data_IF_716115499133
#
_entry.id   IF_716115499133
#
_cell.length_a   1.000
_cell.length_b   1.000
_cell.length_c   1.000
_cell.angle_alpha   90.00
_cell.angle_beta   90.00
_cell.angle_gamma   90.00
#
_symmetry.space_group_name_H-M   'P 1'
#
loop_
_entity.id
_entity.type
_entity.pdbx_description
1 polymer ?
#
# COMPACT_ATOMS: atom_id res chain seq x y z
N UNK A 1 34.70 44.48 17.88
CA UNK A 1 34.56 46.06 18.36
C UNK A 1 33.50 46.22 19.14
N UNK A 2 33.88 46.99 20.76
CA UNK A 2 32.07 47.53 21.29
C UNK A 2 31.34 46.50 21.64
N UNK A 3 30.67 46.40 23.06
CA UNK A 3 31.27 46.96 23.97
C UNK A 3 29.64 46.12 25.14
N UNK A 4 30.43 45.95 26.64
CA UNK A 4 29.70 45.08 27.55
C UNK A 4 28.34 45.80 28.15
N UNK A 5 27.57 45.81 28.04
CA UNK A 5 26.44 45.75 28.97
C UNK A 5 25.38 44.77 29.67
N UNK A 6 26.36 44.60 30.87
CA UNK A 6 25.30 43.61 32.05
C UNK A 6 24.20 44.42 32.24
N UNK A 7 23.49 43.51 32.56
CA UNK A 7 22.21 43.99 33.10
C UNK A 7 21.27 43.12 33.74
N UNK A 8 22.01 42.78 34.85
CA UNK A 8 21.10 42.01 36.12
C UNK A 8 20.14 42.63 36.96
N UNK A 9 18.82 41.51 36.96
CA UNK A 9 17.88 42.11 37.56
C UNK A 9 17.36 40.22 37.59
N UNK A 10 18.02 40.19 39.19
CA UNK A 10 17.02 39.30 39.58
C UNK A 10 16.09 39.86 40.63
N UNK A 11 14.79 38.98 40.30
CA UNK A 11 13.40 39.15 41.28
C UNK A 11 12.56 38.02 40.70
N UNK A 12 12.45 36.69 41.11
CA UNK A 12 12.01 36.14 42.23
C UNK A 12 10.68 36.75 42.86
N UNK A 13 9.62 36.27 43.15
CA UNK A 13 8.16 36.18 43.47
C UNK A 13 7.05 36.07 42.35
N UNK A 14 6.68 34.77 41.83
CA UNK A 14 5.36 34.11 42.39
C UNK A 14 4.63 32.74 41.57
N UNK A 15 4.94 31.82 41.75
CA UNK A 15 4.11 30.93 42.48
C UNK A 15 3.86 30.83 44.13
N UNK A 16 2.43 30.21 44.59
CA UNK A 16 1.49 29.29 43.54
C UNK A 16 0.11 29.80 44.14
N UNK A 17 -0.60 29.27 43.60
CA UNK A 17 -2.37 29.09 44.06
C UNK A 17 -3.20 27.95 43.36
N UNK A 18 -2.83 26.83 43.79
CA UNK A 18 -3.96 25.55 43.43
C UNK A 18 -4.62 25.96 44.74
N UNK A 19 -5.69 26.12 44.72
CA UNK A 19 -6.89 25.76 45.99
C UNK A 19 -7.81 26.39 45.81
N UNK A 20 -9.01 25.60 46.40
CA UNK A 20 -10.65 25.95 46.92
C UNK A 20 -11.30 25.87 44.77
N UNK A 21 -12.28 25.24 44.78
CA UNK A 21 -13.26 25.24 45.04
C UNK A 21 -14.52 24.02 45.17
N UNK A 22 -14.34 23.22 45.63
CA UNK A 22 -15.25 21.88 45.89
C UNK A 22 -16.07 22.67 46.86
N UNK A 23 -17.46 22.22 46.48
CA UNK A 23 -19.10 22.22 47.17
C UNK A 23 -20.33 21.74 46.02
N UNK A 24 -20.33 20.91 45.89
CA UNK A 24 -21.50 20.37 46.58
C UNK A 24 -22.90 21.06 45.73
N UNK A 25 -23.53 20.60 44.74
CA UNK A 25 -24.92 20.49 44.76
C UNK A 25 -25.30 18.88 44.30
N UNK A 26 -26.12 17.87 45.22
CA UNK A 26 -26.59 17.10 44.92
C UNK A 26 -27.71 16.90 44.86
N UNK A 27 -28.63 16.31 43.69
CA UNK A 27 -30.33 15.64 43.79
C UNK A 27 -31.37 16.52 43.17
N UNK A 28 -31.56 15.66 41.56
CA UNK A 28 -32.72 15.24 41.26
C UNK A 28 -32.64 14.07 40.19
N UNK A 29 -33.80 13.48 40.31
CA UNK A 29 -33.91 12.03 39.85
C UNK A 29 -34.87 12.56 38.48
N UNK A 30 -34.42 12.02 37.76
CA UNK A 30 -34.93 12.30 36.21
C UNK A 30 -34.76 11.54 35.09
N UNK A 31 -35.85 10.34 35.02
CA UNK A 31 -35.56 9.05 34.03
C UNK A 31 -35.53 9.81 32.32
N UNK A 32 -34.64 9.85 31.94
CA UNK A 32 -34.58 10.08 30.42
C UNK A 32 -33.70 9.34 29.57
N UNK A 33 -33.64 8.21 29.30
CA UNK A 33 -32.68 7.40 28.76
C UNK A 33 -32.76 7.83 27.06
N UNK A 34 -31.74 8.35 26.15
CA UNK A 34 -31.91 8.49 25.00
C UNK A 34 -32.13 7.04 24.32
N UNK A 35 -32.94 6.76 23.40
CA UNK A 35 -33.27 5.58 22.88
C UNK A 35 -31.88 5.22 21.73
N UNK A 36 -31.45 3.98 21.93
CA UNK A 36 -30.10 3.12 21.32
C UNK A 36 -30.27 3.94 19.47
N UNK A 37 -29.86 3.42 19.20
CA UNK A 37 -29.70 3.43 17.42
C UNK A 37 -30.39 2.12 17.15
N UNK A 38 -31.27 1.82 16.62
CA UNK A 38 -31.45 0.94 16.00
C UNK A 38 -30.76 0.22 15.13
N UNK A 39 -30.03 -1.05 15.74
CA UNK A 39 -29.18 -2.14 14.49
C UNK A 39 -30.44 -2.68 13.28
N UNK A 40 -29.57 -1.43 12.20
CA UNK A 40 -30.30 -1.80 10.68
C UNK A 40 -30.29 -3.64 10.34
N UNK A 41 -31.66 -3.95 10.48
CA UNK A 41 -31.57 -5.71 10.16
C UNK A 41 -30.40 -5.88 8.84
N UNK A 42 -29.93 -6.56 8.49
CA UNK A 42 -29.36 -7.25 7.52
C UNK A 42 -30.27 -7.43 6.38
N UNK A 43 -30.12 -7.12 5.34
CA UNK A 43 -31.45 -7.48 3.87
C UNK A 43 -31.25 -8.92 4.09
N UNK A 44 -33.14 -9.56 3.79
CA UNK A 44 -32.81 -10.62 3.28
C UNK A 44 -31.71 -11.18 2.41
N UNK A 45 -31.33 -12.40 2.84
CA UNK A 45 -30.73 -13.31 1.46
C UNK A 45 -31.19 -13.47 0.24
N UNK A 46 -30.81 -13.15 -0.88
CA UNK A 46 -31.95 -13.76 -2.36
C UNK A 46 -31.99 -15.20 -2.19
N UNK A 47 -33.75 -15.21 -1.92
CA UNK A 47 -34.12 -16.22 -2.40
C UNK A 47 -33.52 -17.37 -3.53
N UNK A 48 -33.19 -18.83 -3.04
CA UNK A 48 -32.65 -19.18 -4.28
C UNK A 48 -34.04 -19.70 -5.15
N UNK A 49 -33.54 -19.06 -6.59
CA UNK A 49 -34.78 -19.36 -7.83
C UNK A 49 -34.46 -20.69 -8.02
N UNK A 50 -35.25 -21.57 -8.30
CA UNK A 50 -34.91 -23.04 -8.92
C UNK A 50 -34.56 -22.89 -10.40
N UNK A 51 -33.49 -23.99 -10.68
CA UNK A 51 -33.04 -24.05 -11.83
C UNK A 51 -34.25 -24.89 -12.92
N UNK A 52 -34.10 -24.06 -13.62
CA UNK A 52 -34.78 -24.41 -15.46
C UNK A 52 -34.03 -25.26 -16.07
N UNK A 53 -34.38 -25.96 -16.79
CA UNK A 53 -33.13 -27.06 -17.64
C UNK A 53 -33.11 -26.34 -19.11
N UNK A 54 -31.74 -26.08 -19.48
CA UNK A 54 -31.31 -25.69 -20.75
C UNK A 54 -31.85 -26.89 -21.97
N UNK A 55 -32.46 -26.31 -23.03
CA UNK A 55 -32.70 -26.87 -24.31
C UNK A 55 -31.48 -28.00 -24.91
N UNK A 56 -31.37 -28.77 -24.99
CA UNK A 56 -30.64 -29.16 -26.06
C UNK A 56 -30.88 -29.10 -27.58
N UNK A 57 -29.29 -29.01 -28.22
CA UNK A 57 -29.17 -29.40 -29.33
C UNK A 57 -29.08 -30.73 -30.10
N UNK A 58 -29.50 -31.04 -31.59
CA UNK A 58 -29.41 -32.39 -31.31
C UNK A 58 -28.19 -32.89 -31.95
N UNK A 59 -28.13 -34.54 -32.18
CA UNK A 59 -26.97 -34.83 -32.37
C UNK A 59 -26.42 -34.76 -34.08
N UNK A 60 -25.24 -34.15 -34.40
CA UNK A 60 -24.70 -34.97 -35.46
C UNK A 60 -23.08 -35.19 -35.38
N UNK A 61 -22.79 -36.57 -35.67
CA UNK A 61 -22.00 -37.08 -35.46
C UNK A 61 -21.16 -37.04 -36.74
N UNK A 62 -19.80 -36.69 -36.22
CA UNK A 62 -18.53 -36.50 -37.49
C UNK A 62 -17.24 -37.23 -36.35
N UNK A 63 -16.56 -38.58 -36.52
CA UNK A 63 -15.65 -38.35 -35.64
C UNK A 63 -14.51 -37.31 -36.07
N UNK A 64 -13.83 -37.42 -34.82
CA UNK A 64 -12.63 -36.46 -34.30
C UNK A 64 -11.44 -38.01 -34.08
N UNK A 65 -10.45 -37.43 -35.07
CA UNK A 65 -9.14 -38.55 -34.98
C UNK A 65 -8.28 -38.21 -33.55
N UNK A 66 -7.51 -39.35 -33.44
CA UNK A 66 -6.43 -39.49 -31.77
C UNK A 66 -5.67 -38.30 -31.79
N UNK A 67 -5.85 -37.31 -30.70
CA UNK A 67 -4.98 -36.59 -30.05
C UNK A 67 -3.57 -37.13 -30.28
N UNK A 68 -2.42 -36.62 -30.07
CA UNK A 68 -1.24 -37.33 -29.63
C UNK A 68 -1.42 -36.67 -28.17
N UNK A 69 -0.38 -38.04 -27.36
CA UNK A 69 -0.37 -38.18 -26.16
C UNK A 69 0.43 -36.72 -26.21
N UNK A 70 0.22 -36.30 -24.55
CA UNK A 70 0.97 -34.93 -23.75
C UNK A 70 2.37 -35.46 -23.65
N UNK A 71 3.64 -34.77 -24.01
CA UNK A 71 4.66 -34.85 -23.85
C UNK A 71 4.71 -33.63 -22.55
N UNK A 72 5.14 -34.79 -21.52
CA UNK A 72 5.00 -34.21 -19.92
C UNK A 72 6.06 -32.50 -20.16
N UNK A 73 5.39 -31.83 -19.50
CA UNK A 73 6.06 -30.31 -19.56
C UNK A 73 7.08 -30.93 -18.46
N UNK A 74 8.25 -30.82 -18.49
CA UNK A 74 9.47 -31.37 -17.50
C UNK A 74 9.18 -30.02 -15.97
N UNK A 75 8.65 -31.21 -14.87
CA UNK A 75 8.70 -30.87 -13.13
C UNK A 75 10.13 -29.91 -13.23
N UNK A 76 9.93 -28.36 -13.32
CA UNK A 76 11.15 -27.74 -12.68
C UNK A 76 11.50 -27.67 -10.74
N UNK A 77 12.01 -29.33 -11.11
CA UNK A 77 12.48 -29.63 -9.81
C UNK A 77 13.78 -28.65 -9.43
N UNK A 78 14.50 -27.89 -8.59
CA UNK A 78 15.45 -27.08 -7.61
C UNK A 78 16.71 -27.58 -8.84
N UNK A 79 17.18 -26.32 -10.04
CA UNK A 79 18.35 -26.76 -10.74
C UNK A 79 18.96 -26.89 -10.11
N UNK A 80 20.35 -27.47 -10.76
CA UNK A 80 21.94 -27.99 -10.22
C UNK A 80 22.32 -26.90 -9.04
N UNK A 81 22.58 -27.23 -7.93
CA UNK A 81 22.92 -26.21 -6.87
C UNK A 81 24.35 -25.59 -7.69
N UNK A 82 24.76 -24.56 -7.32
CA UNK A 82 25.59 -23.70 -8.07
C UNK A 82 26.83 -24.38 -7.86
N UNK A 83 27.56 -24.22 -8.91
CA UNK A 83 28.94 -25.04 -9.08
C UNK A 83 29.94 -24.69 -8.00
N UNK A 84 30.32 -24.69 -7.16
CA UNK A 84 31.24 -24.23 -6.11
C UNK A 84 32.24 -23.59 -6.82
N UNK A 85 32.73 -23.74 -8.55
CA UNK A 85 33.97 -23.33 -9.19
C UNK A 85 33.51 -22.59 -10.17
N UNK A 86 31.91 -21.58 -10.09
CA UNK A 86 31.14 -20.45 -10.49
C UNK A 86 32.25 -19.38 -9.99
N UNK A 87 32.73 -17.97 -10.31
CA UNK A 87 33.14 -16.83 -10.01
C UNK A 87 32.37 -16.40 -9.29
N UNK A 88 32.31 -15.82 -8.33
CA UNK A 88 31.12 -14.94 -7.66
C UNK A 88 31.25 -14.01 -9.21
N UNK A 89 29.73 -13.98 -9.09
CA UNK A 89 29.45 -12.94 -10.20
C UNK A 89 29.92 -11.44 -9.65
N UNK A 90 30.60 -10.59 -10.82
CA UNK A 90 31.22 -9.37 -9.93
C UNK A 90 30.07 -8.45 -9.26
N UNK A 91 30.82 -7.91 -8.20
CA UNK A 91 29.92 -6.93 -7.31
C UNK A 91 28.89 -6.13 -8.28
N UNK A 92 27.43 -6.33 -8.20
CA UNK A 92 26.63 -5.07 -8.85
C UNK A 92 26.85 -3.65 -8.73
N UNK A 93 27.08 -3.41 -9.75
CA UNK A 93 27.67 -1.51 -9.39
C UNK A 93 26.08 -1.50 -9.47
N UNK A 94 26.04 -0.32 -8.03
CA UNK A 94 25.10 -0.19 -7.54
C UNK A 94 24.92 1.00 -7.98
N UNK A 95 23.40 1.20 -8.86
CA UNK A 95 23.15 2.25 -9.82
C UNK A 95 22.57 3.28 -8.78
N UNK A 96 22.43 4.43 -8.35
CA UNK A 96 21.32 5.56 -7.59
C UNK A 96 20.04 5.56 -8.07
N UNK A 97 18.86 5.34 -7.05
CA UNK A 97 17.73 5.98 -7.45
C UNK A 97 17.66 7.14 -7.98
N UNK A 98 17.21 7.69 -9.36
CA UNK A 98 17.12 9.22 -9.85
C UNK A 98 16.55 10.33 -8.81
N UNK A 99 16.77 11.27 -8.41
CA UNK A 99 16.14 12.49 -7.97
C UNK A 99 14.80 12.35 -8.82
N UNK A 100 13.45 12.33 -8.20
CA UNK A 100 12.31 13.19 -9.26
C UNK A 100 11.58 14.11 -8.79
N UNK A 101 10.28 14.59 -9.55
CA UNK A 101 9.86 16.17 -9.17
C UNK A 101 9.01 15.65 -7.67
N UNK A 102 9.02 16.70 -7.22
CA UNK A 102 8.14 16.77 -5.83
C UNK A 102 6.75 16.27 -5.78
N UNK A 103 6.24 15.39 -5.15
CA UNK A 103 4.66 15.14 -5.51
C UNK A 103 3.70 16.06 -4.92
N UNK A 104 3.06 16.50 -5.33
CA UNK A 104 1.66 17.28 -5.38
C UNK A 104 0.54 16.72 -4.48
N UNK A 105 0.55 17.19 -3.52
CA UNK A 105 -0.64 16.37 -3.11
C UNK A 105 -1.91 17.04 -3.08
N UNK A 106 -2.64 17.31 -4.23
CA UNK A 106 -3.92 17.83 -4.59
C UNK A 106 -5.17 17.17 -4.63
N UNK A 107 -6.61 17.78 -4.15
CA UNK A 107 -7.68 16.51 -4.59
C UNK A 107 -7.61 16.25 -5.98
N UNK A 108 -7.50 16.80 -6.87
CA UNK A 108 -7.45 16.46 -8.56
C UNK A 108 -6.25 15.25 -8.67
N UNK A 109 -5.21 14.89 -8.52
CA UNK A 109 -3.99 14.46 -8.19
C UNK A 109 -4.20 12.89 -7.75
N UNK A 110 -4.93 13.39 -6.14
CA UNK A 110 -5.89 12.02 -5.94
C UNK A 110 -6.51 11.14 -6.36
N UNK A 111 -7.76 12.29 -7.06
CA UNK A 111 -8.66 11.45 -7.60
C UNK A 111 -8.46 10.94 -8.98
N UNK A 112 -7.61 11.09 -9.58
CA UNK A 112 -6.55 10.64 -10.99
C UNK A 112 -5.77 9.60 -10.71
N UNK A 113 -5.00 9.50 -9.37
CA UNK A 113 -4.42 9.00 -8.66
C UNK A 113 -4.79 7.36 -8.67
N UNK A 114 -6.01 7.51 -7.73
CA UNK A 114 -6.62 6.52 -7.97
C UNK A 114 -7.54 6.26 -8.59
N UNK A 115 -8.01 6.90 -10.56
CA UNK A 115 -8.44 6.45 -11.07
C UNK A 115 -7.26 5.50 -12.00
N UNK A 116 -5.90 5.88 -11.92
CA UNK A 116 -4.78 5.10 -12.59
C UNK A 116 -4.66 3.94 -11.60
N UNK A 117 -4.66 3.92 -10.32
CA UNK A 117 -4.87 2.93 -9.39
C UNK A 117 -5.58 1.14 -9.04
N UNK A 118 -6.90 1.69 -10.13
CA UNK A 118 -7.73 0.80 -10.49
C UNK A 118 -7.79 0.26 -11.68
N UNK A 119 -7.52 1.53 -12.86
CA UNK A 119 -7.15 1.00 -14.23
C UNK A 119 -5.94 0.07 -14.55
N UNK A 120 -4.80 0.50 -13.67
CA UNK A 120 -3.65 -0.26 -14.42
C UNK A 120 -3.48 -1.37 -13.31
N UNK A 121 -4.41 -2.23 -12.48
CA UNK A 121 -4.87 -3.42 -11.54
C UNK A 121 -3.74 -3.23 -10.07
N UNK A 122 -3.43 -2.16 -9.83
CA UNK A 122 -2.79 -1.83 -8.45
C UNK A 122 -3.55 -2.94 -7.42
N UNK A 123 -4.82 -2.44 -7.53
CA UNK A 123 -6.10 -2.74 -6.47
C UNK A 123 -5.80 -4.22 -6.55
N UNK A 124 -6.01 -4.85 -7.60
CA UNK A 124 -5.51 -6.86 -7.63
C UNK A 124 -4.93 -7.28 -6.68
N UNK A 125 -3.67 -6.60 -6.96
CA UNK A 125 -2.52 -7.17 -5.34
C UNK A 125 -3.04 -6.56 -4.24
N UNK A 126 -2.75 -5.12 -4.11
CA UNK A 126 -3.08 -4.26 -2.85
C UNK A 126 -4.20 -3.76 -2.16
N UNK A 127 -5.21 -4.27 -2.66
CA UNK A 127 -6.77 -4.18 -2.34
C UNK A 127 -7.30 -2.72 -2.86
N UNK A 128 -8.70 -2.84 -3.50
CA UNK A 128 -9.40 -1.83 -3.17
C UNK A 128 -9.13 -0.46 -2.64
N UNK A 129 -8.88 -0.66 -1.37
CA UNK A 129 -8.12 0.84 -0.57
C UNK A 129 -7.00 1.05 -0.10
N UNK A 130 -6.47 -0.28 -0.39
CA UNK A 130 -4.66 0.00 -0.20
C UNK A 130 -4.64 -0.64 0.91
N UNK A 131 -5.68 -1.71 1.06
CA UNK A 131 -5.41 -2.34 2.72
C UNK A 131 -4.42 -3.70 2.60
N UNK A 132 -4.13 -4.04 1.26
CA UNK A 132 -2.90 -5.23 0.98
C UNK A 132 -3.52 -6.50 0.45
N UNK A 133 -3.10 -7.43 0.73
CA UNK A 133 -3.54 -8.80 0.55
C UNK A 133 -2.62 -9.64 0.25
N UNK A 134 -2.36 -9.93 -1.50
CA UNK A 134 -1.63 -10.85 -1.80
C UNK A 134 0.02 -9.62 -2.06
N UNK A 135 -0.18 -8.65 -1.66
CA UNK A 135 1.05 -7.75 -1.48
C UNK A 135 0.93 -6.70 -0.16
N UNK A 136 1.92 -6.09 0.02
CA UNK A 136 1.92 -5.52 1.43
C UNK A 136 0.77 -4.46 1.32
N UNK A 137 0.19 -4.16 2.55
CA UNK A 137 -0.64 -2.53 2.50
C UNK A 137 -0.10 -1.62 2.09
N UNK A 138 -0.67 -0.69 1.66
CA UNK A 138 -0.23 1.10 1.23
C UNK A 138 -0.72 1.76 2.67
N UNK A 139 -1.96 0.94 3.21
CA UNK A 139 -2.51 2.27 4.35
C UNK A 139 -1.79 2.27 5.85
N UNK A 140 -0.39 1.10 5.95
CA UNK A 140 0.29 1.31 6.87
C UNK A 140 1.36 1.33 7.17
N UNK A 141 2.27 2.02 8.32
CA UNK A 141 3.46 2.41 8.15
C UNK A 141 4.91 1.40 7.87
N UNK A 142 4.78 -0.03 7.54
CA UNK A 142 5.38 -0.87 6.98
C UNK A 142 5.87 -0.51 5.54
N UNK A 143 6.81 -0.41 5.30
CA UNK A 143 7.61 0.12 3.97
C UNK A 143 8.43 -1.07 3.72
N UNK A 144 8.39 -1.71 2.44
CA UNK A 144 9.17 -3.12 2.01
C UNK A 144 10.52 -2.55 1.78
N UNK A 145 10.95 -1.20 0.64
CA UNK A 145 11.84 -0.39 0.46
C UNK A 145 12.13 0.43 0.99
N UNK A 146 11.29 1.17 1.70
CA UNK A 146 11.18 2.67 1.84
C UNK A 146 10.25 3.48 1.67
N UNK A 147 9.68 4.68 2.45
CA UNK A 147 8.83 5.58 1.99
C UNK A 147 8.89 6.75 1.10
N UNK A 148 10.27 6.74 0.81
CA UNK A 148 10.39 8.23 0.19
C UNK A 148 10.43 8.08 -1.85
N UNK A 149 9.71 9.31 -1.69
CA UNK A 149 9.08 9.57 -3.38
C UNK A 149 9.72 8.60 -4.26
N UNK A 150 11.48 9.39 -4.64
CA UNK A 150 12.59 8.67 -5.29
C UNK A 150 12.20 6.97 -5.11
N UNK A 151 12.07 6.53 -3.94
CA UNK A 151 12.24 5.14 -3.93
C UNK A 151 11.12 4.22 -4.48
N UNK A 152 9.64 5.31 -3.80
CA UNK A 152 8.66 4.69 -4.43
C UNK A 152 8.45 4.72 -5.98
N UNK A 153 8.86 5.83 -6.62
CA UNK A 153 8.98 6.03 -7.88
C UNK A 153 9.32 4.93 -8.75
N UNK A 154 10.60 4.77 -8.30
CA UNK A 154 11.44 3.28 -8.96
C UNK A 154 10.94 2.12 -9.17
N UNK A 155 10.39 2.10 -7.61
CA UNK A 155 9.99 0.92 -7.72
C UNK A 155 8.47 0.49 -8.29
N UNK A 156 7.70 1.54 -7.99
CA UNK A 156 6.80 1.65 -9.08
C UNK A 156 7.05 1.18 -10.98
N UNK A 157 7.90 2.20 -11.39
CA UNK A 157 8.16 1.78 -12.71
C UNK A 157 9.13 1.07 -13.39
N UNK A 158 9.85 0.15 -12.65
CA UNK A 158 11.17 -0.55 -13.02
C UNK A 158 10.79 -1.80 -12.00
N UNK A 159 9.85 -2.08 -11.13
CA UNK A 159 9.45 -3.16 -10.33
C UNK A 159 10.57 -3.78 -9.50
N UNK A 160 10.34 -5.00 -8.64
CA UNK A 160 11.20 -4.99 -7.33
C UNK A 160 11.92 -5.93 -7.84
N UNK A 161 12.51 -6.41 -9.06
CA UNK A 161 13.98 -6.95 -9.16
C UNK A 161 15.19 -5.96 -9.33
N UNK A 162 14.28 -4.84 -9.99
CA UNK A 162 15.39 -3.43 -10.29
C UNK A 162 16.06 -3.03 -8.99
N UNK A 163 15.19 -2.97 -7.54
CA UNK A 163 15.89 -2.38 -6.39
C UNK A 163 17.05 -2.62 -6.12
N UNK A 164 17.42 -4.14 -6.05
CA UNK A 164 18.62 -4.25 -5.98
C UNK A 164 20.45 -4.05 -6.69
N UNK A 165 19.98 -3.13 -7.63
CA UNK A 165 20.61 -2.88 -8.49
C UNK A 165 20.73 -1.47 -7.91
N UNK A 166 19.62 -1.05 -7.45
CA UNK A 166 19.54 0.04 -6.94
C UNK A 166 20.07 0.14 -5.14
N UNK A 167 21.01 -0.91 -4.90
CA UNK A 167 21.21 -0.88 -3.43
C UNK A 167 20.44 -0.95 -2.78
N UNK A 168 19.07 -1.41 -2.98
CA UNK A 168 17.86 -1.38 -1.87
C UNK A 168 17.84 -3.08 -1.35
N UNK A 169 17.56 -3.04 -0.13
CA UNK A 169 17.04 -4.05 0.36
C UNK A 169 15.33 -4.56 1.18
N UNK A 170 15.43 -5.41 1.35
CA UNK A 170 13.82 -5.56 2.04
C UNK A 170 14.67 -4.64 3.82
N UNK A 171 13.71 -3.58 4.23
CA UNK A 171 13.70 -2.63 5.33
C UNK A 171 12.44 -2.82 5.68
N UNK A 172 11.39 -3.12 5.66
CA UNK A 172 10.05 -3.52 6.35
C UNK A 172 9.71 -4.89 6.12
N UNK A 173 8.93 -5.67 6.82
CA UNK A 173 8.61 -7.25 7.01
C UNK A 173 7.10 -6.70 7.30
N UNK A 174 6.67 -7.17 5.26
CA UNK A 174 5.11 -7.22 5.20
C UNK A 174 5.22 -8.74 4.18
N UNK A 175 3.52 -8.98 4.10
CA UNK A 175 3.39 -10.14 3.42
C UNK A 175 3.88 -9.41 1.77
N UNK A 176 4.70 -10.20 1.16
CA UNK A 176 4.78 -10.06 0.20
C UNK A 176 5.31 -11.53 -1.01
N UNK A 177 3.80 -11.91 -1.02
CA UNK A 177 3.81 -13.20 -1.91
C UNK A 177 4.28 -13.20 -3.23
N UNK A 178 4.98 -11.94 -3.95
CA UNK A 178 5.12 -11.81 -5.22
C UNK A 178 6.22 -10.81 -5.77
N UNK A 179 6.96 -10.52 -7.17
CA UNK A 179 7.38 -9.80 -7.11
C UNK A 179 6.54 -8.67 -7.94
N UNK A 180 6.39 -7.27 -7.01
CA UNK A 180 6.13 -6.28 -8.42
C UNK A 180 6.79 -6.05 -9.70
N UNK A 181 5.81 -6.24 -10.82
CA UNK A 181 6.36 -6.36 -11.76
C UNK A 181 6.52 -4.04 -12.27
N UNK A 182 7.63 -4.46 -13.56
CA UNK A 182 7.39 -3.09 -13.76
C UNK A 182 5.85 -2.13 -14.28
N UNK A 183 5.97 -1.29 -13.87
CA UNK A 183 4.85 -0.55 -14.19
C UNK A 183 5.03 0.79 -15.42
N UNK A 184 6.33 1.19 -15.68
CA UNK A 184 6.68 2.05 -16.63
C UNK A 184 6.15 1.78 -18.21
N UNK A 185 5.97 0.68 -18.54
CA UNK A 185 5.34 0.23 -19.76
C UNK A 185 3.88 0.71 -20.39
N UNK A 186 3.35 0.74 -18.92
CA UNK A 186 1.56 1.24 -18.83
C UNK A 186 1.13 2.36 -18.39
N UNK A 187 1.98 3.00 -17.57
CA UNK A 187 1.62 4.29 -17.14
C UNK A 187 2.29 5.42 -18.18
N UNK A 188 1.56 6.17 -18.31
CA UNK A 188 1.40 7.75 -19.38
C UNK A 188 2.65 8.32 -18.45
N UNK A 189 3.02 9.35 -18.90
CA UNK A 189 3.90 10.50 -18.41
C UNK A 189 3.17 11.23 -17.63
N UNK A 190 3.36 11.39 -16.35
CA UNK A 190 2.98 11.90 -15.26
C UNK A 190 1.70 11.20 -14.59
N UNK A 191 1.76 9.79 -14.87
CA UNK A 191 0.70 9.10 -14.06
C UNK A 191 1.43 8.82 -12.56
N UNK A 192 2.71 8.25 -13.04
CA UNK A 192 3.44 7.98 -11.35
C UNK A 192 3.25 8.79 -9.98
N UNK A 193 3.37 10.26 -10.57
CA UNK A 193 3.45 11.26 -9.77
C UNK A 193 1.93 11.22 -8.95
N UNK A 194 0.56 10.98 -9.94
CA UNK A 194 -0.34 11.11 -9.91
C UNK A 194 -0.69 9.35 -8.76
N UNK A 195 -0.49 8.51 -9.08
CA UNK A 195 -0.39 7.71 -8.04
C UNK A 195 0.41 7.56 -6.87
N UNK A 196 1.62 8.32 -7.22
CA UNK A 196 1.79 8.87 -5.47
C UNK A 196 1.04 9.97 -4.65
N UNK A 197 0.78 10.81 -5.23
CA UNK A 197 -0.17 12.06 -4.54
C UNK A 197 -1.39 11.00 -4.21
N UNK A 198 -2.08 9.82 -4.88
CA UNK A 198 -2.95 9.09 -4.02
C UNK A 198 -2.51 8.03 -2.98
N UNK A 199 -1.13 7.80 -3.24
CA UNK A 199 -0.65 6.75 -2.28
C UNK A 199 -0.60 7.71 -0.79
N UNK A 200 0.17 8.96 -0.73
CA UNK A 200 -0.06 10.03 0.10
C UNK A 200 -1.26 10.31 0.96
N UNK A 201 -2.30 10.12 0.01
CA UNK A 201 -3.67 10.38 0.26
C UNK A 201 -4.48 9.35 1.38
N UNK A 202 -4.05 8.17 1.46
CA UNK A 202 -3.89 6.63 2.62
C UNK A 202 -3.20 6.80 3.20
N UNK A 203 -1.94 7.08 3.22
CA UNK A 203 -0.85 6.98 4.01
C UNK A 203 -0.24 8.36 4.36
N UNK A 204 -0.25 9.11 5.14
CA UNK A 204 0.68 9.87 5.91
C UNK A 204 2.20 9.47 5.81
N UNK A 205 2.76 8.65 5.61
CA UNK A 205 4.13 8.06 5.90
C UNK A 205 5.25 8.20 4.97
N UNK A 206 3.90 8.04 3.98
CA UNK A 206 3.95 8.17 2.25
C UNK A 206 5.35 9.37 2.20
N UNK A 207 6.22 9.12 1.11
CA UNK A 207 6.67 10.54 0.78
C UNK A 207 8.22 10.82 1.69
N UNK A 208 7.41 9.82 3.66
CA UNK A 208 8.98 10.67 4.26
C UNK A 208 10.02 9.44 4.02
N UNK A 209 11.78 9.92 4.21
CA UNK A 209 12.37 9.15 4.63
C UNK A 209 11.94 8.20 5.98
N UNK A 210 12.12 7.45 5.72
CA UNK A 210 12.62 6.29 7.04
C UNK A 210 13.97 6.43 7.64
#
# INVERSE_FOLDING_TARGET
MRTSTTRYLDRSVRAPLCALMFSVVLAACGKDAPPAPAADAPPPAPSAAASAPAPAPAAGSTASAPAPAAAGMPNVAAGPAPDPATPAAPPATIVPIPKGPEVKVTPELVAEGKKIYFSAGCNACHGGTGGGGMCPPLTNDIWVYGSDDDTLRTLINEGTAAMITHGKTRVGHEKVVGQMPPFAPVLKPGDTEKLLAFIHSINKTAGKAQ
#
